data_IF_760005030970
#
_entry.id   IF_760005030970
#
_cell.length_a   1.000
_cell.length_b   1.000
_cell.length_c   1.000
_cell.angle_alpha   90.00
_cell.angle_beta   90.00
_cell.angle_gamma   90.00
#
_symmetry.space_group_name_H-M   'P 1'
#
loop_
_entity.id
_entity.type
_entity.pdbx_description
1 polymer ?
#
# COMPACT_ATOMS: atom_id res chain seq x y z
N UNK A 1 -38.25 -6.79 10.25
CA UNK A 1 -37.12 -7.51 11.30
C UNK A 1 -35.65 -7.67 11.01
N UNK A 2 -34.60 -6.60 11.59
CA UNK A 2 -33.14 -6.70 11.16
C UNK A 2 -32.95 -8.34 12.05
N UNK A 3 -31.86 -8.27 12.07
CA UNK A 3 -30.94 -9.83 12.51
C UNK A 3 -29.68 -9.19 12.92
N UNK A 4 -29.33 -9.46 13.87
CA UNK A 4 -27.91 -8.63 14.36
C UNK A 4 -26.89 -10.02 14.85
N UNK A 5 -25.70 -10.25 13.92
CA UNK A 5 -24.82 -11.24 14.23
C UNK A 5 -23.35 -11.21 14.76
N UNK A 6 -23.34 -11.44 15.88
CA UNK A 6 -22.28 -10.79 16.49
C UNK A 6 -21.10 -12.53 16.53
N UNK A 7 -19.94 -12.03 15.97
CA UNK A 7 -18.88 -13.33 15.39
C UNK A 7 -17.73 -13.02 16.41
N UNK A 8 -17.61 -11.84 16.88
CA UNK A 8 -16.01 -11.69 17.99
C UNK A 8 -17.30 -10.73 19.05
N UNK A 9 -17.19 -10.72 20.10
CA UNK A 9 -17.95 -9.94 20.83
C UNK A 9 -17.79 -10.53 22.47
N UNK A 10 -18.13 -10.12 23.47
CA UNK A 10 -18.24 -10.46 24.79
C UNK A 10 -19.31 -11.84 24.66
N UNK A 11 -20.84 -11.90 24.11
CA UNK A 11 -21.25 -13.21 23.35
C UNK A 11 -21.34 -12.78 22.31
N UNK A 12 -21.25 -14.25 21.41
CA UNK A 12 -21.55 -14.43 20.52
C UNK A 12 -23.14 -15.18 19.60
N UNK A 13 -23.72 -14.94 18.76
CA UNK A 13 -24.45 -15.59 18.37
C UNK A 13 -25.62 -14.47 17.79
N UNK A 14 -27.00 -14.59 17.31
CA UNK A 14 -27.92 -13.96 16.36
C UNK A 14 -28.45 -12.84 17.40
N UNK A 15 -28.96 -11.84 17.48
CA UNK A 15 -29.99 -10.90 18.14
C UNK A 15 -30.88 -10.25 17.19
N UNK A 16 -32.06 -10.06 17.74
CA UNK A 16 -33.01 -9.63 16.64
C UNK A 16 -33.24 -8.18 16.94
N UNK A 17 -32.30 -7.34 17.93
CA UNK A 17 -32.42 -6.24 18.20
C UNK A 17 -31.44 -5.51 18.20
N UNK A 18 -30.66 -4.72 18.17
CA UNK A 18 -29.82 -3.69 18.23
C UNK A 18 -29.14 -3.54 19.51
N UNK A 19 -29.73 -2.56 20.44
CA UNK A 19 -29.30 -2.69 21.77
C UNK A 19 -29.32 -3.63 22.55
N UNK A 20 -29.56 -5.06 22.06
CA UNK A 20 -29.06 -6.35 22.26
C UNK A 20 -27.53 -6.26 22.11
N UNK A 21 -27.45 -6.92 20.83
CA UNK A 21 -26.26 -6.65 19.86
C UNK A 21 -25.36 -5.73 20.48
N UNK A 22 -25.38 -4.25 20.44
CA UNK A 22 -24.94 -3.69 20.63
C UNK A 22 -24.29 -3.40 22.34
N UNK A 23 -25.19 -4.07 23.25
CA UNK A 23 -24.37 -4.21 24.86
C UNK A 23 -23.25 -5.38 24.68
N UNK A 24 -22.84 -6.74 23.64
CA UNK A 24 -22.42 -7.49 23.72
C UNK A 24 -20.84 -7.53 22.76
N UNK A 25 -20.94 -6.07 22.38
CA UNK A 25 -19.74 -5.99 21.14
C UNK A 25 -18.90 -4.34 21.73
N UNK A 26 -20.31 -3.43 22.45
CA UNK A 26 -19.22 -2.21 22.80
C UNK A 26 -18.31 -2.48 23.93
N UNK A 27 -17.34 -1.64 23.67
CA UNK A 27 -15.83 -1.82 24.59
C UNK A 27 -15.15 -2.91 24.84
N UNK A 28 -15.54 -3.97 23.64
CA UNK A 28 -14.76 -5.40 23.21
C UNK A 28 -13.60 -5.06 22.39
N UNK A 29 -12.68 -5.34 22.18
CA UNK A 29 -11.27 -5.07 21.52
C UNK A 29 -11.45 -6.54 20.34
N UNK A 30 -11.71 -5.78 19.30
CA UNK A 30 -11.50 -6.89 17.65
C UNK A 30 -13.12 -7.36 17.64
N UNK A 31 -14.09 -6.25 17.87
CA UNK A 31 -15.55 -6.93 17.53
C UNK A 31 -15.97 -7.17 16.15
N UNK A 32 -16.54 -8.41 15.72
CA UNK A 32 -16.95 -8.19 14.56
C UNK A 32 -18.62 -8.82 15.18
N UNK A 33 -19.16 -8.08 13.86
CA UNK A 33 -20.74 -8.23 14.04
C UNK A 33 -20.81 -7.50 12.82
N UNK A 34 -22.35 -8.22 12.54
CA UNK A 34 -23.24 -7.54 11.01
C UNK A 34 -24.96 -7.73 11.14
N UNK A 35 -25.38 -6.61 10.71
CA UNK A 35 -26.87 -6.87 10.34
C UNK A 35 -27.62 -7.34 9.10
N UNK A 36 -28.09 -8.10 9.10
CA UNK A 36 -28.86 -8.95 8.17
C UNK A 36 -30.43 -8.81 8.13
N UNK A 37 -30.90 -9.07 6.95
CA UNK A 37 -32.68 -8.87 6.66
C UNK A 37 -33.25 -10.41 6.78
N UNK A 38 -32.40 -11.27 6.99
CA UNK A 38 -33.05 -12.36 7.31
C UNK A 38 -31.92 -13.09 8.01
N UNK A 39 -32.67 -14.17 9.30
CA UNK A 39 -31.67 -15.09 10.12
C UNK A 39 -30.96 -16.12 9.56
N UNK A 40 -31.09 -16.22 8.11
CA UNK A 40 -30.19 -17.64 7.65
C UNK A 40 -29.21 -16.74 7.09
N UNK A 41 -29.12 -15.40 6.73
CA UNK A 41 -27.71 -14.82 6.73
C UNK A 41 -26.98 -14.11 7.80
N UNK A 42 -28.13 -14.41 8.75
CA UNK A 42 -26.90 -14.07 10.23
C UNK A 42 -26.40 -15.45 10.46
N UNK A 43 -26.93 -16.15 10.19
CA UNK A 43 -27.02 -17.86 10.79
C UNK A 43 -25.31 -18.14 9.76
N UNK A 44 -25.37 -17.68 8.62
CA UNK A 44 -24.38 -17.94 7.72
C UNK A 44 -23.23 -17.44 7.91
N UNK A 45 -23.31 -15.89 8.48
CA UNK A 45 -22.41 -15.18 8.88
C UNK A 45 -21.21 -15.43 9.79
N UNK A 46 -22.04 -16.41 11.22
CA UNK A 46 -21.56 -16.69 12.56
C UNK A 46 -20.59 -18.19 12.15
N UNK A 47 -21.46 -18.87 11.18
CA UNK A 47 -20.99 -20.33 11.01
C UNK A 47 -19.58 -20.38 10.04
N UNK A 48 -18.95 -19.08 9.45
CA UNK A 48 -18.16 -19.10 8.26
C UNK A 48 -18.33 -20.31 7.39
N UNK A 49 -19.83 -20.34 6.80
CA UNK A 49 -19.67 -21.01 5.42
C UNK A 49 -20.17 -20.60 4.51
N UNK A 50 -20.03 -21.20 3.54
CA UNK A 50 -20.00 -20.50 2.09
C UNK A 50 -21.81 -20.03 1.72
N UNK A 51 -22.67 -19.56 1.66
CA UNK A 51 -23.58 -19.44 0.76
C UNK A 51 -24.57 -20.95 0.74
N UNK A 52 -25.42 -20.96 1.36
CA UNK A 52 -26.41 -21.95 0.83
C UNK A 52 -27.56 -21.32 0.45
N UNK A 53 -28.06 -21.57 -1.08
CA UNK A 53 -29.34 -21.42 -1.93
C UNK A 53 -29.82 -23.00 -1.40
N UNK A 54 -30.73 -23.13 -1.32
CA UNK A 54 -31.98 -24.22 -1.32
C UNK A 54 -33.15 -24.05 -2.42
N UNK A 55 -33.76 -24.84 -2.67
CA UNK A 55 -33.40 -25.61 -4.14
C UNK A 55 -34.84 -25.17 -5.05
N UNK A 56 -34.95 -25.30 -6.19
CA UNK A 56 -35.58 -26.38 -6.94
C UNK A 56 -35.89 -26.01 -8.54
N UNK A 57 -35.33 -27.63 -9.18
CA UNK A 57 -35.74 -28.04 -10.14
C UNK A 57 -35.31 -27.51 -11.22
N UNK A 58 -34.10 -28.79 -12.04
CA UNK A 58 -34.22 -29.39 -13.25
C UNK A 58 -34.39 -27.98 -14.79
N UNK A 59 -33.67 -28.23 -15.31
CA UNK A 59 -33.46 -28.89 -16.89
C UNK A 59 -32.52 -28.42 -18.06
N UNK A 60 -31.64 -29.23 -18.70
CA UNK A 60 -30.68 -29.55 -19.21
C UNK A 60 -30.52 -27.77 -19.69
N UNK A 61 -28.58 -28.20 -20.20
CA UNK A 61 -28.07 -27.93 -21.44
C UNK A 61 -26.70 -27.84 -21.26
N UNK A 62 -26.28 -28.75 -22.03
CA UNK A 62 -25.01 -28.54 -21.64
C UNK A 62 -24.39 -27.16 -22.27
N UNK A 63 -23.49 -25.87 -21.59
CA UNK A 63 -22.17 -25.57 -21.97
C UNK A 63 -20.99 -24.90 -21.45
N UNK A 64 -20.21 -25.74 -22.03
CA UNK A 64 -18.77 -25.74 -21.66
C UNK A 64 -18.80 -24.03 -21.13
N UNK A 65 -18.25 -23.52 -19.93
CA UNK A 65 -17.95 -22.27 -19.80
C UNK A 65 -16.36 -22.75 -18.80
N UNK A 66 -15.36 -22.62 -19.02
CA UNK A 66 -14.17 -22.39 -18.28
C UNK A 66 -14.37 -21.85 -16.99
N UNK A 67 -14.18 -22.35 -15.96
CA UNK A 67 -14.11 -21.59 -14.28
C UNK A 67 -13.44 -20.76 -14.59
N UNK A 68 -12.99 -20.05 -14.58
CA UNK A 68 -11.71 -18.99 -14.44
C UNK A 68 -11.86 -18.75 -12.70
N UNK A 69 -11.47 -19.80 -12.30
CA UNK A 69 -10.85 -19.85 -10.79
C UNK A 69 -9.74 -18.86 -10.79
N UNK A 70 -9.92 -17.53 -10.06
CA UNK A 70 -9.09 -16.98 -9.99
C UNK A 70 -7.39 -17.58 -9.04
N UNK A 71 -6.69 -18.58 -10.06
CA UNK A 71 -5.77 -18.32 -9.40
C UNK A 71 -4.79 -17.76 -8.78
N UNK A 72 -4.38 -17.96 -7.94
CA UNK A 72 -3.06 -17.20 -7.09
C UNK A 72 -2.27 -17.14 -8.31
N UNK A 73 -2.04 -15.94 -8.82
CA UNK A 73 -1.33 -15.72 -9.99
C UNK A 73 0.33 -15.92 -9.39
N UNK A 74 0.95 -17.10 -9.58
CA UNK A 74 2.30 -17.41 -9.44
C UNK A 74 3.21 -16.59 -9.99
N UNK A 75 4.29 -15.79 -9.44
CA UNK A 75 5.12 -15.28 -9.78
C UNK A 75 5.98 -15.58 -11.14
N UNK A 76 5.75 -15.45 -12.19
CA UNK A 76 6.04 -15.54 -13.64
C UNK A 76 7.05 -14.73 -13.89
N UNK A 77 8.56 -15.51 -14.35
CA UNK A 77 9.50 -14.78 -15.10
C UNK A 77 10.74 -15.75 -15.11
N UNK A 78 11.84 -15.23 -15.63
CA UNK A 78 13.22 -15.71 -15.44
C UNK A 78 13.97 -15.55 -14.70
N UNK A 79 13.32 -13.64 -13.72
CA UNK A 79 13.79 -13.79 -12.50
C UNK A 79 12.58 -13.37 -11.29
N UNK A 80 12.79 -14.16 -10.53
CA UNK A 80 12.21 -13.53 -9.46
C UNK A 80 12.72 -12.82 -8.39
N UNK A 81 11.93 -11.81 -8.17
CA UNK A 81 12.14 -10.72 -6.87
C UNK A 81 11.14 -10.47 -5.46
N UNK A 82 11.98 -10.94 -4.47
CA UNK A 82 11.12 -10.66 -2.95
C UNK A 82 11.63 -9.25 -3.04
N UNK A 83 10.72 -8.17 -2.10
CA UNK A 83 11.39 -7.46 -1.72
C UNK A 83 10.40 -6.69 -0.57
N UNK A 84 10.95 -6.65 0.96
CA UNK A 84 10.20 -6.13 2.37
C UNK A 84 10.97 -5.19 3.17
N UNK A 85 10.26 -4.33 3.48
CA UNK A 85 10.57 -3.54 4.42
C UNK A 85 10.05 -3.33 5.78
N UNK A 86 10.95 -3.43 6.86
CA UNK A 86 10.23 -3.16 8.35
C UNK A 86 10.52 -2.14 9.31
N UNK A 87 10.14 -1.77 9.99
CA UNK A 87 10.48 -0.99 11.41
C UNK A 87 9.98 -1.01 12.88
N UNK A 88 11.26 -1.43 13.34
CA UNK A 88 10.86 -1.69 15.30
C UNK A 88 10.15 -0.67 15.79
N UNK A 89 9.13 -0.14 15.38
CA UNK A 89 8.86 1.55 16.13
C UNK A 89 8.23 1.12 17.60
N UNK A 90 9.33 1.96 18.35
CA UNK A 90 8.35 1.60 19.74
C UNK A 90 7.06 2.13 20.10
N UNK A 91 6.69 2.71 19.20
CA UNK A 91 5.13 3.27 19.22
C UNK A 91 4.37 2.26 18.32
N UNK A 92 3.82 0.96 18.75
CA UNK A 92 3.05 0.08 17.73
C UNK A 92 1.91 0.69 18.54
N UNK A 93 1.29 1.42 18.52
CA UNK A 93 0.37 1.99 19.44
C UNK A 93 0.05 3.24 17.76
N UNK A 94 -1.66 3.81 17.65
CA UNK A 94 -2.15 4.68 16.64
C UNK A 94 -1.41 5.95 17.64
N UNK A 95 -1.04 6.89 16.84
CA UNK A 95 -0.51 8.18 16.80
C UNK A 95 1.23 8.02 18.05
N UNK A 96 1.83 6.78 17.79
CA UNK A 96 3.40 6.59 17.69
C UNK A 96 3.94 7.14 16.37
N UNK A 97 4.88 8.29 17.18
CA UNK A 97 6.12 8.03 16.45
C UNK A 97 6.92 7.57 15.96
N UNK A 98 7.66 7.27 14.95
CA UNK A 98 9.29 6.40 14.99
C UNK A 98 10.08 7.58 15.46
N UNK A 99 11.13 6.86 16.70
CA UNK A 99 12.24 7.33 17.37
C UNK A 99 13.21 7.41 16.40
N UNK A 100 14.25 8.34 16.76
CA UNK A 100 15.60 8.58 16.16
C UNK A 100 16.50 6.89 16.41
N UNK A 101 16.16 6.60 17.42
CA UNK A 101 16.52 5.46 17.60
C UNK A 101 15.89 4.13 17.14
N UNK A 102 14.74 4.24 16.68
CA UNK A 102 13.90 2.89 16.51
C UNK A 102 14.86 2.61 15.17
N UNK A 103 15.31 1.17 14.99
CA UNK A 103 15.64 0.30 14.01
C UNK A 103 14.58 0.30 12.94
N UNK A 104 15.01 0.09 12.00
CA UNK A 104 14.55 -0.14 10.69
C UNK A 104 15.24 -0.46 9.93
N UNK A 105 14.91 -1.76 8.82
CA UNK A 105 15.40 -2.58 8.06
C UNK A 105 15.13 -2.45 6.12
N UNK A 106 15.47 -3.01 5.05
CA UNK A 106 15.62 -3.50 4.31
C UNK A 106 16.08 -4.49 3.47
N UNK A 107 15.27 -5.83 2.94
CA UNK A 107 16.07 -6.43 2.57
C UNK A 107 15.35 -7.19 1.22
N UNK A 108 16.02 -7.64 -0.04
CA UNK A 108 15.54 -8.26 -1.23
C UNK A 108 16.36 -9.33 -1.57
N UNK A 109 15.28 -10.44 -2.26
CA UNK A 109 15.99 -11.44 -2.93
C UNK A 109 15.85 -11.44 -4.18
N UNK A 110 16.94 -12.30 -4.72
CA UNK A 110 16.43 -12.20 -6.68
C UNK A 110 16.76 -13.55 -6.33
N UNK A 111 16.02 -14.16 -7.30
CA UNK A 111 16.21 -15.86 -7.89
C UNK A 111 16.17 -16.08 -9.41
N UNK A 112 16.81 -16.41 -9.67
CA UNK A 112 17.93 -16.65 -10.77
C UNK A 112 18.09 -18.31 -11.36
N UNK A 113 16.70 -18.95 -11.79
CA UNK A 113 16.52 -20.41 -11.70
C UNK A 113 16.92 -20.90 -10.57
N UNK A 114 18.21 -21.71 -10.24
CA UNK A 114 18.81 -22.33 -9.10
C UNK A 114 19.49 -21.13 -7.86
N UNK A 115 19.89 -19.97 -8.25
CA UNK A 115 20.97 -19.17 -8.21
C UNK A 115 20.13 -17.87 -6.78
N UNK A 116 20.84 -17.51 -5.63
CA UNK A 116 19.87 -16.71 -5.12
C UNK A 116 20.91 -15.54 -4.69
N UNK A 117 20.23 -14.50 -4.81
CA UNK A 117 21.24 -13.14 -4.41
C UNK A 117 20.34 -12.47 -3.40
N UNK A 118 21.21 -11.71 -2.28
CA UNK A 118 19.93 -11.44 -1.47
C UNK A 118 21.24 -9.52 -1.23
N UNK A 119 20.49 -8.50 -0.89
CA UNK A 119 21.21 -7.87 0.23
C UNK A 119 20.47 -7.09 1.24
N UNK A 120 20.59 -6.80 1.90
CA UNK A 120 19.73 -5.98 3.38
C UNK A 120 20.86 -4.93 3.63
N UNK A 121 19.81 -3.83 4.41
CA UNK A 121 20.21 -2.88 4.88
C UNK A 121 19.51 -2.24 5.92
N UNK A 122 19.90 -1.28 6.88
CA UNK A 122 19.30 -0.68 8.10
C UNK A 122 19.25 1.06 8.13
N UNK A 123 18.41 1.11 8.49
CA UNK A 123 18.64 2.65 9.05
C UNK A 123 17.88 3.16 10.55
N UNK A 124 18.50 3.92 11.45
CA UNK A 124 17.69 4.23 12.25
C UNK A 124 16.72 5.50 12.04
N UNK A 125 15.17 5.25 12.77
CA UNK A 125 14.16 6.96 13.13
C UNK A 125 13.65 6.43 11.57
N UNK A 126 13.44 5.50 10.51
CA UNK A 126 13.10 5.38 9.69
C UNK A 126 11.81 4.26 9.63
N UNK A 127 10.82 5.20 8.78
CA UNK A 127 9.31 4.54 8.86
C UNK A 127 9.01 3.61 8.22
N UNK A 128 8.34 2.49 8.27
CA UNK A 128 8.12 1.13 7.73
C UNK A 128 7.89 1.29 5.80
N UNK A 129 7.10 2.32 5.40
CA UNK A 129 6.85 2.76 4.35
C UNK A 129 8.40 2.97 3.44
N UNK A 130 9.50 4.31 4.43
CA UNK A 130 10.52 4.32 3.86
C UNK A 130 11.23 2.70 3.47
N UNK A 131 11.24 1.94 4.32
CA UNK A 131 12.37 0.82 4.44
C UNK A 131 11.63 -0.06 3.13
N UNK A 132 10.13 -0.34 2.91
CA UNK A 132 9.38 -0.86 1.83
C UNK A 132 9.98 0.20 0.43
N UNK A 133 9.90 1.07 0.57
CA UNK A 133 10.38 1.72 -1.17
C UNK A 133 11.52 1.46 -1.18
N UNK A 134 12.64 1.96 0.43
CA UNK A 134 13.93 1.24 -0.05
C UNK A 134 14.33 -0.41 -0.79
N UNK A 135 13.91 -1.45 0.16
CA UNK A 135 13.84 -2.65 -0.63
C UNK A 135 13.68 -2.61 -2.19
N UNK A 136 12.53 -1.83 -2.32
CA UNK A 136 12.79 -2.18 -3.95
C UNK A 136 13.26 -1.54 -4.81
N UNK A 137 13.66 0.22 -4.63
CA UNK A 137 14.76 0.77 -4.93
C UNK A 137 15.91 -0.12 -5.21
N UNK A 138 16.88 -0.17 -4.09
CA UNK A 138 18.17 -1.62 -3.87
C UNK A 138 17.88 -2.76 -4.78
N UNK A 139 16.78 -3.55 -4.86
CA UNK A 139 16.28 -4.41 -6.22
C UNK A 139 16.49 -3.82 -7.02
N UNK A 140 15.83 -2.82 -7.69
CA UNK A 140 16.30 -2.42 -8.96
C UNK A 140 17.66 -2.09 -9.26
N UNK A 141 18.22 -1.45 -8.69
CA UNK A 141 19.48 -0.75 -8.69
C UNK A 141 20.72 -2.14 -8.82
N UNK A 142 20.35 -3.35 -7.85
CA UNK A 142 21.10 -4.43 -8.28
C UNK A 142 20.50 -5.07 -9.40
N UNK A 143 19.66 -5.16 -9.89
CA UNK A 143 19.39 -5.66 -11.46
C UNK A 143 20.06 -5.39 -12.14
N UNK A 144 19.87 -3.49 -12.24
CA UNK A 144 20.93 -2.86 -13.14
C UNK A 144 22.29 -2.98 -13.35
N UNK A 145 23.13 -3.04 -11.84
CA UNK A 145 24.22 -3.59 -11.66
C UNK A 145 24.54 -4.97 -11.73
N UNK A 146 23.75 -5.88 -12.22
CA UNK A 146 23.89 -7.03 -13.26
C UNK A 146 23.75 -7.16 -14.54
N UNK A 147 23.40 -6.12 -15.13
CA UNK A 147 22.67 -6.28 -16.81
C UNK A 147 21.58 -6.79 -16.54
N UNK A 148 20.60 -7.23 -15.95
CA UNK A 148 19.42 -8.00 -15.63
C UNK A 148 18.09 -7.32 -15.98
N UNK A 149 18.01 -5.98 -16.37
CA UNK A 149 16.83 -5.13 -16.81
C UNK A 149 16.22 -5.40 -17.64
N UNK A 150 16.77 -6.35 -18.56
CA UNK A 150 15.71 -6.45 -19.68
C UNK A 150 15.07 -7.78 -20.00
N UNK A 151 15.45 -8.70 -18.67
CA UNK A 151 14.95 -9.75 -18.49
C UNK A 151 13.61 -9.86 -18.36
N UNK A 152 12.47 -11.06 -18.13
CA UNK A 152 11.34 -10.94 -17.53
C UNK A 152 11.59 -11.23 -16.29
N UNK A 153 11.22 -9.86 -15.27
CA UNK A 153 11.45 -9.81 -14.41
C UNK A 153 9.55 -9.80 -13.25
N UNK A 154 9.82 -10.79 -12.41
CA UNK A 154 8.37 -10.85 -11.10
C UNK A 154 8.98 -10.24 -9.74
N UNK A 155 7.83 -9.12 -9.95
CA UNK A 155 8.74 -8.96 -8.37
C UNK A 155 7.13 -9.07 -7.62
N UNK A 156 7.78 -9.93 -6.71
CA UNK A 156 6.60 -9.67 -5.03
C UNK A 156 6.94 -8.87 -3.99
N UNK A 157 5.49 -8.33 -3.59
CA UNK A 157 5.69 -7.59 -2.21
C UNK A 157 4.53 -7.73 -1.33
N UNK A 158 4.41 -7.39 -0.28
CA UNK A 158 3.81 -7.20 0.60
C UNK A 158 2.54 -5.76 0.80
N UNK A 159 3.81 -5.10 0.43
CA UNK A 159 3.60 -3.47 0.07
C UNK A 159 2.42 -3.03 -0.51
N UNK A 160 1.11 -3.10 -0.69
CA UNK A 160 -0.16 -2.31 -1.08
C UNK A 160 0.18 -0.45 -1.16
N UNK A 161 1.39 -0.46 -0.31
CA UNK A 161 1.61 1.32 -0.91
C UNK A 161 2.65 1.45 -1.93
N UNK A 162 3.19 0.41 -1.93
CA UNK A 162 4.72 0.72 -3.13
C UNK A 162 3.52 0.22 -4.55
N UNK A 163 3.05 -1.09 -4.29
CA UNK A 163 2.20 -1.33 -5.56
C UNK A 163 1.08 -0.22 -6.10
N UNK A 164 1.14 0.13 -5.67
CA UNK A 164 -0.62 1.23 -5.47
C UNK A 164 0.12 2.31 -6.42
N UNK A 165 1.71 3.43 -6.03
CA UNK A 165 2.17 3.91 -6.52
C UNK A 165 2.51 3.78 -7.49
N UNK A 166 2.78 2.39 -8.11
CA UNK A 166 3.71 2.25 -9.72
C UNK A 166 2.53 1.95 -10.19
N UNK A 167 1.72 1.00 -9.93
CA UNK A 167 0.38 0.18 -10.57
C UNK A 167 -0.69 1.58 -11.15
N UNK A 168 -1.23 1.92 -9.58
CA UNK A 168 -2.42 3.78 -9.99
C UNK A 168 -1.74 4.70 -10.75
N UNK A 169 -0.66 4.80 -11.01
CA UNK A 169 0.05 5.71 -11.68
C UNK A 169 -0.02 7.14 -10.82
N UNK A 170 0.92 6.78 -9.35
CA UNK A 170 0.85 8.16 -8.36
C UNK A 170 1.88 8.38 -8.92
N UNK A 171 3.57 7.77 -9.31
CA UNK A 171 4.26 8.10 -9.98
C UNK A 171 4.22 9.78 -11.03
N UNK A 172 3.80 9.04 -12.17
CA UNK A 172 3.39 9.82 -12.85
C UNK A 172 2.37 11.24 -12.85
N UNK A 173 1.55 11.18 -11.61
CA UNK A 173 0.84 11.85 -11.00
C UNK A 173 1.96 13.25 -10.31
N UNK A 174 2.21 12.75 -9.36
CA UNK A 174 3.54 13.48 -8.54
C UNK A 174 4.22 14.14 -9.48
N UNK A 175 5.20 13.18 -10.87
CA UNK A 175 5.92 13.85 -11.42
C UNK A 175 5.65 15.29 -12.18
N UNK A 176 4.17 15.41 -12.62
CA UNK A 176 3.61 16.52 -13.24
C UNK A 176 3.25 17.25 -11.92
N UNK A 177 2.86 17.19 -11.02
CA UNK A 177 2.68 17.93 -10.29
C UNK A 177 4.13 18.57 -9.41
N UNK A 178 5.52 18.66 -9.83
CA UNK A 178 6.47 18.92 -8.87
C UNK A 178 7.10 18.06 -7.84
N UNK A 179 6.21 16.83 -7.85
CA UNK A 179 6.60 15.58 -6.59
C UNK A 179 6.12 16.23 -5.24
N UNK A 180 4.39 16.71 -5.60
CA UNK A 180 3.74 16.94 -4.74
C UNK A 180 2.76 16.09 -4.49
N UNK A 181 1.75 16.04 -3.64
CA UNK A 181 0.94 14.84 -3.41
C UNK A 181 -0.49 15.81 -4.32
N UNK A 182 -2.12 15.70 -4.84
CA UNK A 182 -3.08 16.01 -5.12
C UNK A 182 -3.52 17.19 -4.35
N UNK A 183 -3.72 16.90 -3.58
CA UNK A 183 -4.05 18.01 -2.14
C UNK A 183 -3.07 19.07 -1.82
N UNK A 184 -1.97 19.33 -2.53
CA UNK A 184 -0.90 20.12 -2.20
C UNK A 184 -0.26 20.12 -1.29
N UNK A 185 -0.32 18.64 -0.46
CA UNK A 185 0.41 18.71 0.58
C UNK A 185 1.94 18.01 -0.12
N UNK A 186 2.93 18.27 1.36
CA UNK A 186 4.18 17.39 0.48
C UNK A 186 4.68 15.60 0.20
N UNK A 187 5.23 15.26 -0.54
CA UNK A 187 4.89 14.09 -0.57
C UNK A 187 6.13 13.59 0.29
N UNK A 188 6.00 12.37 0.98
CA UNK A 188 7.00 12.11 2.17
C UNK A 188 7.74 10.88 1.16
N UNK A 189 9.02 10.48 1.59
CA UNK A 189 10.00 10.01 0.76
C UNK A 189 9.55 10.55 -0.63
N UNK A 190 10.14 11.68 -1.05
CA UNK A 190 10.13 12.51 -2.46
C UNK A 190 11.47 12.01 -2.94
N UNK A 191 12.61 11.97 -2.56
CA UNK A 191 13.59 11.60 -3.51
C UNK A 191 13.79 10.07 -3.07
N UNK A 192 13.35 9.01 -2.49
CA UNK A 192 13.33 7.69 -2.64
C UNK A 192 12.36 7.38 -4.00
N UNK A 193 11.12 8.08 -4.44
CA UNK A 193 10.70 8.08 -4.73
C UNK A 193 10.91 8.33 -6.30
N UNK A 194 11.18 9.55 -6.50
CA UNK A 194 12.37 9.84 -7.50
C UNK A 194 13.19 9.17 -7.83
N UNK A 195 14.34 8.31 -6.76
CA UNK A 195 14.95 7.62 -7.60
C UNK A 195 14.45 5.70 -8.39
N UNK A 196 13.32 5.67 -7.33
CA UNK A 196 12.57 4.56 -8.12
C UNK A 196 12.16 4.71 -9.57
N UNK A 197 11.05 5.86 -9.68
CA UNK A 197 10.74 6.23 -10.53
C UNK A 197 11.63 6.62 -12.08
N UNK A 198 13.25 7.06 -11.80
CA UNK A 198 14.25 7.05 -12.86
C UNK A 198 14.28 5.73 -13.21
N UNK A 199 14.59 4.81 -11.75
CA UNK A 199 15.35 3.61 -11.87
C UNK A 199 14.19 2.52 -13.12
N UNK A 200 13.12 2.83 -12.42
CA UNK A 200 11.32 1.99 -13.20
C UNK A 200 12.28 1.81 -14.70
N UNK A 201 11.94 3.22 -15.54
CA UNK A 201 12.25 3.40 -17.18
C UNK A 201 13.13 2.08 -17.40
N UNK A 202 14.70 2.02 -17.02
CA UNK A 202 14.96 1.06 -17.97
C UNK A 202 14.73 -0.30 -17.42
N UNK A 203 13.49 -0.74 -17.29
CA UNK A 203 12.74 -2.25 -16.89
C UNK A 203 11.07 -2.27 -18.19
N UNK A 204 11.63 -2.86 -19.31
CA UNK A 204 10.48 -2.88 -20.00
C UNK A 204 9.84 -3.95 -19.97
N UNK A 205 10.40 -5.19 -18.51
CA UNK A 205 9.77 -6.76 -18.83
C UNK A 205 9.33 -6.69 -17.47
N UNK A 206 8.70 -5.56 -16.75
CA UNK A 206 8.71 -5.99 -15.41
C UNK A 206 6.79 -6.43 -14.59
N UNK A 207 6.95 -7.13 -13.82
CA UNK A 207 5.21 -7.31 -13.42
C UNK A 207 5.89 -7.50 -12.43
N UNK A 208 4.20 -7.42 -11.07
CA UNK A 208 4.10 -7.26 -9.70
C UNK A 208 3.00 -7.97 -9.40
N UNK A 209 3.49 -8.59 -8.16
CA UNK A 209 2.58 -9.23 -7.55
C UNK A 209 2.55 -9.19 -5.88
N UNK A 210 0.85 -8.78 -5.42
CA UNK A 210 1.07 -8.46 -4.41
C UNK A 210 1.10 -10.26 -3.06
N UNK A 211 1.66 -10.21 -2.76
CA UNK A 211 1.74 -11.17 -1.28
C UNK A 211 1.33 -11.22 -0.24
N UNK A 212 0.06 -11.39 0.52
CA UNK A 212 0.12 -11.17 2.20
C UNK A 212 0.96 -11.13 2.90
N UNK A 213 1.46 -10.14 3.77
CA UNK A 213 2.74 -9.83 4.57
C UNK A 213 2.78 -11.42 5.55
N UNK A 214 4.08 -12.05 6.14
CA UNK A 214 3.85 -13.08 7.00
C UNK A 214 3.38 -14.22 5.87
N UNK A 215 2.75 -13.90 4.91
CA UNK A 215 1.83 -15.20 4.17
C UNK A 215 3.43 -16.74 3.96
N UNK A 216 2.49 -17.87 3.77
CA UNK A 216 4.06 -18.89 3.38
C UNK A 216 4.69 -18.89 2.24
N UNK A 217 4.97 -17.75 2.17
CA UNK A 217 5.75 -18.02 0.12
C UNK A 217 6.62 -17.64 1.01
N UNK A 218 8.28 -18.90 0.53
CA UNK A 218 9.40 -18.38 1.09
C UNK A 218 10.12 -17.50 0.77
N UNK A 219 10.32 -16.78 -0.28
CA UNK A 219 10.44 -15.70 -0.79
C UNK A 219 10.31 -14.36 0.15
N UNK A 220 8.96 -14.80 0.61
CA UNK A 220 8.75 -13.27 1.57
C UNK A 220 9.33 -13.52 3.14
N UNK A 221 8.89 -14.59 3.08
CA UNK A 221 9.30 -15.27 4.73
C UNK A 221 11.16 -15.14 4.76
N UNK A 222 11.74 -15.58 3.74
CA UNK A 222 13.20 -15.28 3.38
C UNK A 222 13.37 -13.33 3.65
N UNK A 223 13.02 -12.69 2.98
CA UNK A 223 13.19 -11.11 3.02
C UNK A 223 12.76 -10.42 4.39
N UNK A 224 11.61 -11.30 4.97
CA UNK A 224 11.11 -10.98 6.36
C UNK A 224 12.29 -11.28 7.55
N UNK A 225 12.74 -12.38 7.57
CA UNK A 225 14.21 -13.30 8.04
C UNK A 225 15.07 -12.11 8.16
N UNK A 226 15.35 -11.59 6.78
CA UNK A 226 16.67 -11.17 6.56
C UNK A 226 16.89 -9.72 7.35
N UNK A 227 15.71 -9.04 6.93
CA UNK A 227 15.36 -7.60 7.32
C UNK A 227 15.54 -7.60 8.99
N UNK A 228 14.64 -8.54 9.75
CA UNK A 228 14.92 -9.07 11.13
C UNK A 228 16.16 -9.13 11.70
N UNK A 229 16.70 -9.86 10.91
CA UNK A 229 18.41 -10.03 10.94
C UNK A 229 19.25 -8.96 11.23
N UNK A 230 18.92 -8.18 10.38
CA UNK A 230 19.68 -6.68 9.83
C UNK A 230 19.51 -5.99 11.00
N UNK A 231 18.23 -6.00 11.22
CA UNK A 231 17.69 -4.84 12.46
C UNK A 231 18.68 -5.50 14.05
N UNK A 232 18.56 -6.77 13.78
CA UNK A 232 19.41 -7.32 15.34
C UNK A 232 20.67 -7.49 15.88
N UNK A 233 21.40 -6.79 14.01
CA UNK A 233 22.69 -6.91 14.29
C UNK A 233 22.74 -5.55 13.94
N UNK A 234 22.11 -4.30 13.57
CA UNK A 234 22.27 -3.13 13.97
C UNK A 234 22.85 -2.93 15.56
N UNK A 235 23.67 -2.32 15.98
CA UNK A 235 24.23 -1.72 16.83
C UNK A 235 23.58 -0.56 17.56
N UNK A 236 23.93 0.43 18.42
CA UNK A 236 23.04 1.76 18.71
C UNK A 236 23.34 2.58 18.04
N UNK A 237 22.34 3.51 17.75
CA UNK A 237 22.90 4.70 16.99
C UNK A 237 23.51 5.67 17.55
N UNK A 238 24.69 5.87 16.37
CA UNK A 238 25.65 7.00 16.98
C UNK A 238 24.92 8.13 17.43
N UNK A 239 25.51 8.83 18.79
CA UNK A 239 24.91 10.04 19.36
C UNK A 239 25.08 10.86 18.50
N UNK A 240 25.94 11.12 17.66
CA UNK A 240 26.75 12.09 16.62
C UNK A 240 26.37 11.91 14.56
N UNK A 241 25.52 10.71 14.89
CA UNK A 241 25.25 11.08 13.29
C UNK A 241 23.69 11.63 13.41
N UNK A 242 23.80 12.42 12.54
CA UNK A 242 22.90 13.25 11.96
C UNK A 242 21.77 12.35 11.21
N UNK A 243 20.14 12.51 11.67
CA UNK A 243 19.38 11.97 11.39
C UNK A 243 19.10 11.81 9.56
N UNK A 244 19.69 10.60 8.78
CA UNK A 244 19.28 10.73 7.79
C UNK A 244 17.86 10.97 6.69
N UNK A 245 17.80 12.31 7.09
CA UNK A 245 16.30 12.60 6.67
C UNK A 245 15.50 13.22 7.68
N UNK A 246 15.17 14.22 8.78
CA UNK A 246 14.46 14.46 9.80
C UNK A 246 12.98 14.52 9.46
N UNK A 247 12.12 13.77 10.44
CA UNK A 247 10.96 14.03 10.50
C UNK A 247 10.60 15.83 10.20
N UNK A 248 9.65 15.92 9.45
CA UNK A 248 9.37 17.43 9.43
C UNK A 248 8.46 18.24 10.46
N UNK A 249 9.39 18.69 11.47
CA UNK A 249 8.64 19.58 12.85
C UNK A 249 9.24 20.99 12.01
N UNK A 250 8.91 21.74 11.74
CA UNK A 250 8.86 23.38 11.37
C UNK A 250 6.99 23.88 11.44
N UNK A 251 6.96 24.75 12.58
CA UNK A 251 6.01 25.23 12.57
C UNK A 251 6.12 26.90 12.23
N UNK A 252 5.21 27.55 11.45
CA UNK A 252 5.24 29.09 10.69
C UNK A 252 5.91 29.99 11.19
N UNK A 253 7.02 30.71 10.58
CA UNK A 253 7.67 31.27 10.50
C UNK A 253 7.73 32.37 9.10
N UNK A 254 7.61 33.61 9.16
CA UNK A 254 6.81 34.38 8.61
C UNK A 254 7.42 34.81 7.27
N UNK A 255 6.55 34.91 6.21
CA UNK A 255 6.88 34.82 5.01
C UNK A 255 7.38 36.61 4.56
N UNK A 256 8.41 36.75 4.29
CA UNK A 256 8.14 38.02 3.32
C UNK A 256 7.59 38.50 2.57
N UNK A 257 7.18 39.98 2.65
CA UNK A 257 5.82 40.28 1.31
C UNK A 257 6.79 40.49 0.55
N UNK A 258 5.52 39.85 -0.76
CA UNK A 258 6.87 40.16 -1.86
C UNK A 258 6.17 41.46 -2.78
N UNK A 259 6.80 42.25 -3.24
CA UNK A 259 6.88 43.87 -3.49
C UNK A 259 6.36 44.00 -5.53
N UNK A 260 5.35 44.87 -5.92
CA UNK A 260 4.43 44.07 -6.95
C UNK A 260 5.15 44.41 -8.32
N UNK A 261 5.29 43.46 -9.20
CA UNK A 261 5.52 43.87 -10.40
C UNK A 261 4.58 44.72 -11.52
N UNK A 262 5.45 45.65 -11.95
CA UNK A 262 4.53 46.08 -13.26
C UNK A 262 4.14 45.37 -14.50
N UNK A 263 2.74 45.81 -14.98
CA UNK A 263 2.31 45.18 -15.89
C UNK A 263 2.82 46.14 -17.01
N UNK A 264 2.96 44.91 -18.50
CA UNK A 264 2.82 45.58 -19.67
C UNK A 264 2.44 44.64 -20.61
N UNK A 265 2.24 44.70 -22.02
CA UNK A 265 0.76 44.51 -22.42
C UNK A 265 0.84 43.11 -23.46
N UNK A 266 -0.77 42.81 -23.55
CA UNK A 266 -1.25 41.72 -24.04
C UNK A 266 -1.39 41.53 -25.78
N UNK A 267 -1.14 40.63 -26.44
CA UNK A 267 -1.42 40.27 -27.68
C UNK A 267 -2.84 39.70 -28.27
N UNK A 268 -3.16 40.36 -29.10
CA UNK A 268 -4.56 39.52 -29.53
C UNK A 268 -4.88 38.15 -30.09
N UNK A 269 -6.63 38.06 -29.48
CA UNK A 269 -7.12 36.62 -29.98
C UNK A 269 -7.14 36.23 -31.56
N UNK A 270 -7.30 35.19 -31.95
CA UNK A 270 -8.20 34.60 -32.74
C UNK A 270 -9.36 33.74 -32.36
N UNK A 271 -10.58 34.00 -32.82
CA UNK A 271 -12.21 33.51 -32.85
C UNK A 271 -12.02 31.57 -33.46
N UNK A 272 -13.06 31.03 -32.71
CA UNK A 272 -13.06 29.93 -32.62
C UNK A 272 -13.43 28.41 -34.03
N UNK A 273 -12.95 27.30 -33.69
CA UNK A 273 -13.61 25.95 -34.44
C UNK A 273 -14.26 25.06 -33.45
N UNK A 274 -15.33 24.59 -33.72
CA UNK A 274 -16.04 23.63 -33.20
C UNK A 274 -15.37 22.44 -33.63
N UNK A 275 -15.38 21.09 -32.27
CA UNK A 275 -16.20 20.58 -31.91
C UNK A 275 -16.06 18.82 -32.39
N UNK A 276 -15.45 18.08 -31.65
CA UNK A 276 -16.05 16.97 -31.08
C UNK A 276 -15.55 16.30 -30.59
N UNK A 277 -16.89 15.23 -29.46
CA UNK A 277 -17.13 14.61 -28.60
C UNK A 277 -16.47 13.35 -28.08
N UNK A 278 -16.16 12.60 -27.32
CA UNK A 278 -16.80 11.19 -26.37
C UNK A 278 -14.96 11.30 -25.67
N UNK A 279 -15.60 9.85 -25.30
CA UNK A 279 -16.67 9.54 -23.37
C UNK A 279 -15.26 10.07 -22.61
N UNK A 280 -16.00 10.84 -21.38
CA UNK A 280 -15.14 10.81 -20.10
C UNK A 280 -15.74 9.73 -19.05
N UNK A 281 -14.87 8.36 -18.57
CA UNK A 281 -15.53 7.92 -17.45
C UNK A 281 -14.80 8.67 -16.33
N UNK A 282 -15.81 8.99 -15.40
CA UNK A 282 -15.08 9.72 -14.02
C UNK A 282 -15.32 8.77 -12.99
N UNK A 283 -13.22 8.16 -12.77
CA UNK A 283 -13.27 7.91 -11.55
C UNK A 283 -13.26 9.04 -10.82
N UNK A 284 -14.12 8.91 -9.49
CA UNK A 284 -14.34 10.05 -8.93
C UNK A 284 -12.88 10.48 -7.88
N UNK A 285 -12.47 11.37 -7.81
CA UNK A 285 -11.07 12.08 -7.06
C UNK A 285 -11.78 11.28 -5.73
N UNK A 286 -12.46 11.18 -5.41
CA UNK A 286 -13.22 10.71 -4.05
C UNK A 286 -12.84 9.04 -4.02
N UNK A 287 -12.46 8.08 -5.17
CA UNK A 287 -12.18 7.26 -4.66
C UNK A 287 -10.61 6.64 -4.50
N UNK A 288 -10.26 7.48 -4.98
CA UNK A 288 -8.80 7.55 -5.27
C UNK A 288 -8.33 7.98 -3.08
N UNK A 289 -8.96 9.03 -2.77
CA UNK A 289 -8.86 9.58 -1.33
C UNK A 289 -9.52 8.87 -0.56
N UNK A 290 -10.55 7.50 -1.16
CA UNK A 290 -11.03 6.73 0.12
C UNK A 290 -10.22 5.78 0.36
N UNK A 291 -9.78 5.46 -1.03
CA UNK A 291 -8.00 4.40 -0.99
C UNK A 291 -7.53 4.93 -0.01
N UNK A 292 -6.98 6.17 0.22
CA UNK A 292 -6.29 6.91 0.73
C UNK A 292 -6.04 6.99 2.39
N UNK A 293 -7.16 6.89 2.73
CA UNK A 293 -7.54 7.03 3.90
C UNK A 293 -8.12 5.78 4.29
N UNK A 294 -8.54 4.98 3.72
CA UNK A 294 -8.45 2.97 4.35
C UNK A 294 -6.95 2.32 4.77
N UNK A 295 -5.64 3.35 4.46
CA UNK A 295 -4.33 2.53 4.78
C UNK A 295 -4.55 3.72 5.58
N UNK A 296 -4.88 4.65 6.22
CA UNK A 296 -3.83 4.98 7.52
C UNK A 296 -3.34 6.00 7.73
N UNK A 297 -2.89 6.94 6.34
CA UNK A 297 -2.64 7.93 6.63
C UNK A 297 -2.65 9.31 6.83
N UNK A 298 -4.09 9.19 7.06
CA UNK A 298 -4.39 10.25 7.56
C UNK A 298 -5.43 10.55 8.72
N UNK A 299 -5.14 11.08 9.87
CA UNK A 299 -5.73 11.86 10.67
C UNK A 299 -4.56 12.76 10.56
N UNK A 300 -5.06 14.49 10.55
CA UNK A 300 -6.24 15.11 11.14
C UNK A 300 -5.93 15.33 12.32
N UNK A 301 -4.58 16.57 12.87
CA UNK A 301 -4.89 17.27 13.88
C UNK A 301 -5.55 18.33 13.94
N UNK A 302 -6.64 17.96 14.76
CA UNK A 302 -7.38 18.98 15.62
C UNK A 302 -6.94 19.00 16.72
N UNK A 303 -6.50 20.90 17.18
CA UNK A 303 -6.01 21.39 18.08
C UNK A 303 -4.73 21.04 19.16
#
# INVERSE_FOLDING_TARGET
MKYYAVKKGRKTGIFTSWDEAEKKVKGFSGAQYKSFKTEAEANAYLNGAKKTTSPTKTHHKSHKKASTGRRSVQPDGDIIVYTDGGSRNHGNHRGGHVKASDKAAWAFLVQTGSQKYFESGGEFGATNNRMEIMAFLEALKYLKRQGLQNERIGVVMDSQYVLDAIQKGWLAGWRRRGWNKSDGSKLHNKQLWQAVDANLRDFPIIRYYWTKGHAGDEGNVFVDHLLNQTMDQMGQPDPQASPAVTPDKQGPQPIPKPQPIKQQPTPRQPKPIHRKTAPTTPTSVQDIENSLKQLGLFDEDDD
#
